data_IF_044552064187
#
_entry.id   IF_044552064187
#
_cell.length_a   1.000
_cell.length_b   1.000
_cell.length_c   1.000
_cell.angle_alpha   90.00
_cell.angle_beta   90.00
_cell.angle_gamma   90.00
#
_symmetry.space_group_name_H-M   'P 1'
#
loop_
_entity.id
_entity.type
_entity.pdbx_description
1 polymer ?
#
# COMPACT_ATOMS: atom_id res chain seq x y z
N UNK A 1 -35.13 -8.26 -28.75
CA UNK A 1 -35.14 -7.03 -27.24
C UNK A 1 -34.28 -8.06 -26.21
N UNK A 2 -33.23 -7.86 -26.11
CA UNK A 2 -32.13 -8.31 -25.52
C UNK A 2 -32.22 -7.15 -24.26
N UNK A 3 -32.95 -7.87 -23.21
CA UNK A 3 -32.79 -7.14 -21.52
C UNK A 3 -31.55 -7.07 -21.44
N UNK A 4 -30.59 -6.30 -21.80
CA UNK A 4 -29.59 -6.21 -20.66
C UNK A 4 -29.51 -5.70 -19.34
N UNK A 5 -29.50 -6.78 -18.72
CA UNK A 5 -30.06 -6.18 -16.95
C UNK A 5 -28.92 -4.79 -16.81
N UNK A 6 -29.69 -3.80 -16.69
CA UNK A 6 -28.51 -3.02 -16.11
C UNK A 6 -28.24 -3.19 -14.56
N UNK A 7 -27.44 -3.83 -14.75
CA UNK A 7 -26.98 -4.43 -12.91
C UNK A 7 -26.10 -2.58 -12.64
N UNK A 8 -26.53 -2.35 -11.77
CA UNK A 8 -25.76 -1.07 -11.11
C UNK A 8 -25.10 -0.87 -10.80
N UNK A 9 -23.91 -0.96 -11.67
CA UNK A 9 -22.26 -0.85 -11.56
C UNK A 9 -21.94 -0.07 -10.24
N UNK A 10 -21.66 -0.24 -9.29
CA UNK A 10 -20.92 0.65 -8.06
C UNK A 10 -19.68 1.13 -8.69
N UNK A 11 -19.09 2.46 -8.59
CA UNK A 11 -17.90 2.66 -8.50
C UNK A 11 -16.91 1.76 -8.60
N UNK A 12 -15.54 2.40 -9.27
CA UNK A 12 -14.54 1.98 -9.26
C UNK A 12 -14.15 2.11 -7.94
N UNK A 13 -13.03 1.44 -7.05
CA UNK A 13 -12.76 1.81 -5.49
C UNK A 13 -11.25 1.78 -5.89
N UNK A 14 -10.98 1.45 -6.38
CA UNK A 14 -9.12 1.12 -6.50
C UNK A 14 -8.63 2.62 -6.70
N UNK A 15 -8.90 3.40 -7.03
CA UNK A 15 -8.10 5.04 -7.17
C UNK A 15 -8.18 5.50 -5.61
N UNK A 16 -9.26 4.77 -4.60
CA UNK A 16 -9.06 5.16 -3.31
C UNK A 16 -8.40 4.15 -2.57
N UNK A 17 -8.41 3.08 -2.64
CA UNK A 17 -7.28 2.09 -1.74
C UNK A 17 -5.60 2.44 -2.58
N UNK A 18 -5.41 2.87 -3.94
CA UNK A 18 -4.30 3.11 -4.10
C UNK A 18 -3.50 5.32 -3.75
N UNK A 19 -4.64 5.95 -3.67
CA UNK A 19 -4.38 7.17 -2.88
C UNK A 19 -4.08 6.80 -1.57
N UNK A 20 -4.92 6.23 -0.65
CA UNK A 20 -4.53 5.91 0.84
C UNK A 20 -3.43 5.13 1.13
N UNK A 21 -2.66 4.42 0.04
CA UNK A 21 -1.41 3.45 0.74
C UNK A 21 -0.70 4.19 -0.44
N UNK A 22 -0.63 5.25 -1.19
CA UNK A 22 0.73 6.41 -1.84
C UNK A 22 0.93 6.86 -1.18
N UNK A 23 0.07 8.26 -0.42
CA UNK A 23 -0.21 9.08 0.11
C UNK A 23 0.69 8.59 2.04
N UNK A 24 0.45 7.81 2.49
CA UNK A 24 0.96 7.12 3.94
C UNK A 24 1.94 6.52 3.21
N UNK A 25 2.30 5.73 2.18
CA UNK A 25 3.58 5.49 1.93
C UNK A 25 4.89 6.41 1.52
N UNK A 26 4.48 7.78 0.91
CA UNK A 26 4.82 8.56 0.71
C UNK A 26 6.09 9.22 1.98
N UNK A 27 4.58 9.16 3.08
CA UNK A 27 5.26 9.91 4.17
C UNK A 27 5.84 9.20 5.32
N UNK A 28 5.87 7.80 5.55
CA UNK A 28 6.31 6.82 6.29
C UNK A 28 7.86 6.85 5.56
N UNK A 29 8.05 6.73 4.06
CA UNK A 29 9.58 6.62 3.49
C UNK A 29 10.36 7.97 3.52
N UNK A 30 9.62 8.97 3.71
CA UNK A 30 10.04 10.53 3.85
C UNK A 30 10.74 10.27 5.00
N UNK A 31 9.88 9.68 6.13
CA UNK A 31 10.86 9.46 7.75
C UNK A 31 11.95 8.39 7.57
N UNK A 32 11.64 7.35 6.76
CA UNK A 32 12.82 6.17 6.59
C UNK A 32 13.76 6.97 5.89
N UNK A 33 13.92 7.52 4.82
CA UNK A 33 15.04 8.17 3.81
C UNK A 33 15.69 9.35 4.69
N UNK A 34 15.30 9.78 6.05
CA UNK A 34 15.80 11.21 7.15
C UNK A 34 15.23 12.17 6.46
N UNK A 35 14.13 12.89 5.88
CA UNK A 35 13.85 13.94 5.44
C UNK A 35 13.26 14.55 6.45
N UNK A 36 12.44 13.41 7.08
CA UNK A 36 11.28 14.22 8.44
C UNK A 36 11.21 13.14 9.60
N UNK A 37 10.87 13.86 10.53
CA UNK A 37 11.31 12.88 12.03
C UNK A 37 9.44 11.95 11.81
N UNK A 38 9.61 10.76 12.74
CA UNK A 38 8.20 9.98 12.33
C UNK A 38 7.50 10.93 13.63
N UNK A 39 5.89 11.22 13.22
CA UNK A 39 5.07 11.25 13.87
C UNK A 39 3.55 11.52 13.82
N UNK A 40 3.01 12.03 14.26
CA UNK A 40 1.88 11.65 14.67
C UNK A 40 0.57 11.91 13.26
N UNK A 41 1.56 12.85 11.90
CA UNK A 41 0.60 13.02 10.85
C UNK A 41 0.92 11.52 10.36
N UNK A 42 2.17 10.61 10.21
CA UNK A 42 2.50 9.71 9.52
C UNK A 42 1.59 8.67 10.46
N UNK A 43 1.08 8.32 11.68
CA UNK A 43 0.25 7.44 12.30
C UNK A 43 -1.18 8.09 11.93
N UNK A 44 -1.67 9.32 11.51
CA UNK A 44 -3.02 9.56 11.24
C UNK A 44 -3.24 9.26 10.08
N UNK A 45 -2.27 9.41 9.12
CA UNK A 45 -2.59 9.21 7.92
C UNK A 45 -2.73 7.63 7.74
N UNK A 46 -1.69 7.04 8.40
CA UNK A 46 -1.91 5.78 8.20
C UNK A 46 -2.73 4.79 9.19
N UNK A 47 -3.90 5.53 10.37
CA UNK A 47 -4.86 5.17 10.62
C UNK A 47 -6.03 5.64 9.51
N UNK A 48 -6.21 6.41 8.85
CA UNK A 48 -7.52 7.13 8.31
C UNK A 48 -6.96 6.62 6.68
N UNK A 49 -6.27 7.08 6.22
CA UNK A 49 -6.23 6.76 4.88
C UNK A 49 -5.59 5.27 4.09
N UNK A 50 -4.30 4.96 4.74
CA UNK A 50 -3.62 3.99 4.57
C UNK A 50 -4.21 2.85 4.97
N UNK A 51 -4.98 3.31 6.30
CA UNK A 51 -6.13 1.98 6.95
C UNK A 51 -7.22 1.74 6.43
N UNK A 52 -8.10 2.13 7.11
CA UNK A 52 -9.33 2.93 7.20
C UNK A 52 -9.78 2.48 5.72
N UNK A 53 -9.31 4.01 5.17
CA UNK A 53 -10.36 4.03 3.76
C UNK A 53 -9.77 3.01 2.39
N UNK A 54 -8.80 2.51 3.03
CA UNK A 54 -7.64 0.99 1.96
C UNK A 54 -8.88 -0.35 2.65
N UNK A 55 -8.92 -0.01 3.34
CA UNK A 55 -9.94 -1.38 3.65
C UNK A 55 -11.21 -0.98 3.32
N UNK A 56 -11.89 0.36 3.45
CA UNK A 56 -13.28 0.06 2.73
C UNK A 56 -13.17 -0.03 0.89
N UNK A 57 -12.15 0.46 0.19
CA UNK A 57 -11.71 0.10 -0.66
C UNK A 57 -11.55 -1.45 -1.18
N UNK A 58 -11.33 -2.11 -0.33
CA UNK A 58 -10.87 -3.52 -0.59
C UNK A 58 -12.08 -4.27 -0.60
N UNK A 59 -12.97 -3.81 0.75
CA UNK A 59 -13.97 -4.43 0.89
C UNK A 59 -14.98 -4.23 -0.54
N UNK A 60 -15.44 -2.86 -0.90
CA UNK A 60 -15.79 -2.47 -2.28
C UNK A 60 -15.61 -3.08 -3.14
N UNK A 61 -14.51 -3.96 -3.40
CA UNK A 61 -13.73 -4.61 -4.35
C UNK A 61 -14.58 -5.98 -4.37
N UNK A 62 -15.03 -6.55 -3.46
CA UNK A 62 -15.57 -7.69 -3.35
C UNK A 62 -17.33 -7.53 -4.05
N UNK A 63 -17.85 -6.61 -3.97
CA UNK A 63 -18.54 -6.04 -4.44
C UNK A 63 -18.62 -6.24 -6.48
N UNK A 64 -17.44 -5.81 -6.69
CA UNK A 64 -16.77 -5.87 -8.17
C UNK A 64 -16.58 -7.15 -8.35
N UNK A 65 -16.49 -8.37 -8.12
CA UNK A 65 -15.85 -9.59 -7.74
C UNK A 65 -14.81 -9.43 -8.54
N UNK A 66 -13.41 -8.36 -8.02
CA UNK A 66 -12.18 -8.35 -7.79
C UNK A 66 -11.44 -8.68 -6.68
N UNK A 67 -11.11 -10.39 -6.52
CA UNK A 67 -10.38 -10.68 -5.71
C UNK A 67 -9.03 -9.71 -5.60
N UNK A 68 -8.13 -9.85 -6.50
CA UNK A 68 -7.26 -8.97 -6.89
C UNK A 68 -7.06 -8.05 -5.72
N UNK A 69 -7.85 -6.95 -6.00
CA UNK A 69 -8.04 -5.62 -4.96
C UNK A 69 -8.66 -5.41 -3.92
N UNK A 70 -9.47 -7.06 -4.05
CA UNK A 70 -9.95 -6.70 -2.51
C UNK A 70 -9.33 -7.22 -1.37
N UNK A 71 -8.21 -8.63 -2.09
CA UNK A 71 -7.28 -8.80 -0.84
C UNK A 71 -6.08 -7.98 -0.78
N UNK A 72 -5.63 -6.94 -1.99
CA UNK A 72 -4.64 -6.35 -1.76
C UNK A 72 -5.15 -5.46 -0.80
N UNK A 73 -6.45 -4.27 -1.11
CA UNK A 73 -6.25 -3.16 -0.50
C UNK A 73 -7.06 -3.44 1.02
N UNK A 74 -7.91 -5.02 1.36
CA UNK A 74 -7.40 -5.38 2.87
C UNK A 74 -7.01 -5.49 3.33
N UNK A 75 -6.11 -6.16 2.99
CA UNK A 75 -4.81 -6.70 3.31
C UNK A 75 -3.63 -5.27 4.13
N UNK A 76 -3.46 -4.72 3.16
CA UNK A 76 -2.44 -3.29 3.43
C UNK A 76 -3.08 -2.40 4.01
N UNK A 77 -4.35 -2.34 4.04
CA UNK A 77 -5.17 -1.54 5.05
C UNK A 77 -4.70 -2.23 6.51
N UNK A 78 -4.96 -3.44 6.79
CA UNK A 78 -4.71 -4.07 7.94
C UNK A 78 -3.23 -3.70 8.29
N UNK A 79 -2.23 -4.11 7.30
CA UNK A 79 -0.84 -3.56 7.28
C UNK A 79 -0.86 -2.28 8.13
N UNK A 80 -1.28 -1.01 7.73
CA UNK A 80 -0.97 -0.02 8.50
C UNK A 80 -1.70 -0.18 9.56
N UNK A 81 -2.74 -0.35 9.85
CA UNK A 81 -3.29 -0.60 11.35
C UNK A 81 -2.66 -1.53 12.11
N UNK A 82 -1.96 -2.54 11.54
CA UNK A 82 -1.08 -3.58 12.84
C UNK A 82 0.13 -2.72 12.72
N UNK A 83 0.80 -2.30 12.13
CA UNK A 83 1.71 -1.05 12.88
C UNK A 83 1.63 -0.36 13.71
N UNK A 84 0.32 0.34 13.67
CA UNK A 84 -0.18 1.40 14.14
C UNK A 84 0.49 0.87 15.80
N UNK A 85 -0.53 -0.32 15.85
CA UNK A 85 -0.28 -1.00 17.25
C UNK A 85 0.76 -1.39 17.57
N UNK A 86 2.07 -2.23 16.64
CA UNK A 86 3.03 -2.81 17.04
C UNK A 86 4.23 -1.20 17.67
N UNK A 87 3.88 0.11 17.21
CA UNK A 87 4.77 1.26 17.60
C UNK A 87 3.55 1.52 18.93
N UNK A 88 2.56 1.60 18.59
CA UNK A 88 1.84 1.96 20.33
C UNK A 88 2.44 1.21 21.25
N UNK A 89 2.07 -0.66 21.14
CA UNK A 89 1.79 -1.24 21.89
C UNK A 89 1.03 -0.83 22.94
N UNK A 90 -0.56 -0.84 22.89
CA UNK A 90 -1.27 -0.39 24.16
C UNK A 90 -1.70 -1.34 24.99
N UNK A 91 -1.12 -2.66 24.68
CA UNK A 91 -1.65 -3.99 25.67
C UNK A 91 -0.44 -3.61 26.96
N UNK A 92 -1.12 -3.98 27.77
CA UNK A 92 -0.45 -4.40 29.36
C UNK A 92 0.10 -6.12 29.40
N UNK A 93 1.95 -6.10 29.28
CA UNK A 93 2.50 -7.67 29.69
C UNK A 93 2.97 -8.03 28.27
N UNK A 94 2.81 -7.46 27.56
CA UNK A 94 3.19 -7.66 26.04
C UNK A 94 4.48 -6.56 26.10
N UNK A 95 5.66 -7.48 24.91
CA UNK A 95 7.13 -6.82 24.87
C UNK A 95 6.83 -6.14 24.08
N UNK A 96 7.53 -4.90 23.76
CA UNK A 96 7.54 -4.34 22.59
C UNK A 96 8.49 -5.13 21.38
N UNK A 97 7.77 -4.17 19.96
CA UNK A 97 8.44 -4.95 19.35
C UNK A 97 9.79 -5.42 18.97
N UNK A 98 10.74 -6.24 19.14
CA UNK A 98 12.55 -6.11 18.70
C UNK A 98 12.69 -6.37 17.17
N UNK A 99 13.44 -5.74 16.82
CA UNK A 99 14.28 -5.49 15.11
C UNK A 99 13.72 -7.51 14.84
N UNK A 100 14.12 -8.18 15.46
CA UNK A 100 13.97 -9.52 14.69
C UNK A 100 12.75 -9.92 14.49
N UNK A 101 11.90 -9.93 15.04
CA UNK A 101 10.10 -9.94 15.02
C UNK A 101 9.85 -8.48 14.31
N UNK A 102 10.52 -7.98 13.86
CA UNK A 102 9.66 -6.65 12.73
C UNK A 102 10.80 -7.18 11.35
N UNK A 103 11.89 -7.66 11.46
CA UNK A 103 12.56 -7.91 10.12
C UNK A 103 11.72 -9.41 9.46
N UNK A 104 10.91 -10.56 10.38
CA UNK A 104 10.30 -11.22 9.87
C UNK A 104 8.57 -10.45 9.39
N UNK A 105 8.17 -9.52 10.23
CA UNK A 105 6.86 -9.19 9.95
C UNK A 105 6.54 -8.69 8.91
N UNK A 106 7.99 -7.58 8.70
CA UNK A 106 7.99 -7.17 7.22
C UNK A 106 8.40 -7.93 6.29
N UNK A 107 9.21 -9.02 6.41
CA UNK A 107 9.73 -10.35 5.61
C UNK A 107 8.18 -10.87 4.66
N UNK A 108 7.27 -11.30 5.54
CA UNK A 108 6.33 -11.93 5.44
C UNK A 108 5.38 -11.12 4.72
N UNK A 109 5.23 -9.80 4.71
CA UNK A 109 4.34 -8.89 4.14
C UNK A 109 5.26 -8.72 2.28
N UNK A 110 6.87 -8.67 2.94
CA UNK A 110 7.75 -8.89 1.27
C UNK A 110 7.49 -10.06 0.39
N UNK A 111 7.04 -11.32 1.17
CA UNK A 111 6.54 -12.41 0.03
C UNK A 111 5.49 -12.37 -0.35
N UNK A 112 4.22 -11.74 0.80
CA UNK A 112 2.89 -11.39 0.18
C UNK A 112 2.67 -10.41 -1.16
N UNK A 113 3.55 -9.42 -1.04
CA UNK A 113 3.77 -8.71 -2.37
C UNK A 113 4.03 -9.43 -3.45
N UNK A 114 5.36 -10.17 -3.00
CA UNK A 114 5.91 -10.84 -4.22
C UNK A 114 5.05 -11.76 -4.96
N UNK A 115 3.70 -12.70 -3.96
CA UNK A 115 3.27 -13.06 -4.88
C UNK A 115 2.05 -12.55 -5.89
N UNK A 116 1.67 -11.04 -5.14
CA UNK A 116 0.68 -10.07 -5.64
C UNK A 116 1.35 -9.65 -7.08
N UNK A 117 2.65 -9.07 -6.92
CA UNK A 117 3.64 -9.17 -8.03
C UNK A 117 2.93 -9.88 -9.19
N UNK A 118 3.11 -11.33 -8.76
CA UNK A 118 3.13 -12.22 -10.20
C UNK A 118 1.43 -12.04 -11.13
N UNK A 119 0.51 -11.44 -10.01
CA UNK A 119 -0.44 -11.45 -10.56
C UNK A 119 -0.53 -10.31 -11.50
N UNK A 120 0.05 -8.67 -10.85
CA UNK A 120 0.01 -7.64 -12.11
C UNK A 120 0.53 -7.93 -13.04
N UNK A 121 1.45 -8.97 -13.41
CA UNK A 121 1.76 -8.79 -14.74
C UNK A 121 0.66 -9.35 -15.99
N UNK A 122 -0.33 -9.43 -15.59
CA UNK A 122 -1.66 -9.16 -16.25
C UNK A 122 -2.32 -7.70 -16.29
N UNK A 123 -1.59 -7.03 -15.44
CA UNK A 123 -2.44 -5.60 -15.28
C UNK A 123 -2.22 -4.66 -16.16
N UNK A 124 -1.82 -3.12 -16.01
CA UNK A 124 -1.11 -2.23 -16.27
C UNK A 124 0.00 -2.14 -16.26
N UNK A 125 1.25 -1.33 -16.31
CA UNK A 125 2.34 -1.53 -16.26
C UNK A 125 2.65 -0.19 -14.72
N UNK A 126 1.73 0.45 -14.62
CA UNK A 126 2.11 1.20 -13.02
C UNK A 126 1.67 0.19 -11.86
N UNK A 127 1.00 -0.41 -12.20
CA UNK A 127 0.68 -1.70 -11.23
C UNK A 127 1.71 -2.47 -10.82
N UNK A 128 1.64 -3.07 -12.24
CA UNK A 128 3.08 -3.55 -12.12
C UNK A 128 4.12 -3.13 -11.11
N UNK A 129 4.62 -1.80 -11.32
CA UNK A 129 5.61 -1.06 -11.36
C UNK A 129 5.62 -0.54 -9.54
N UNK A 130 4.34 -0.15 -9.09
CA UNK A 130 3.98 -0.38 -7.69
C UNK A 130 3.94 -1.70 -6.57
N UNK A 131 3.57 -2.76 -7.11
CA UNK A 131 3.72 -4.09 -6.76
C UNK A 131 5.49 -4.50 -6.73
N UNK A 132 6.00 -4.19 -7.95
CA UNK A 132 7.86 -4.65 -8.22
C UNK A 132 8.28 -3.88 -7.07
N UNK A 133 7.99 -2.43 -7.15
CA UNK A 133 8.54 -1.36 -6.20
C UNK A 133 8.41 -1.53 -4.30
N UNK A 134 7.29 -2.13 -4.47
CA UNK A 134 6.45 -2.60 -2.89
C UNK A 134 7.54 -3.91 -2.21
N UNK A 135 7.53 -4.80 -3.39
CA UNK A 135 8.09 -6.01 -2.87
C UNK A 135 9.65 -5.83 -2.75
N UNK A 136 10.23 -4.97 -2.99
CA UNK A 136 11.84 -4.46 -3.13
C UNK A 136 11.78 -3.56 -1.19
N UNK A 137 10.75 -2.49 -1.29
CA UNK A 137 10.51 -2.03 -0.22
C UNK A 137 10.49 -2.78 1.08
N UNK A 138 9.27 -3.64 1.38
CA UNK A 138 9.56 -4.53 2.44
C UNK A 138 10.49 -5.42 2.59
N UNK A 139 11.10 -6.05 1.26
CA UNK A 139 12.41 -6.78 1.49
C UNK A 139 13.25 -5.84 2.05
N UNK A 140 13.71 -4.89 1.89
CA UNK A 140 14.61 -4.07 2.14
C UNK A 140 14.69 -3.29 3.55
N UNK A 141 13.54 -2.90 4.09
CA UNK A 141 12.86 -2.61 5.53
C UNK A 141 12.98 -4.48 6.41
N UNK A 142 13.22 -4.70 5.65
CA UNK A 142 13.25 -6.93 6.67
C UNK A 142 14.71 -6.66 6.76
N UNK A 143 15.26 -6.28 5.71
CA UNK A 143 17.08 -6.55 5.83
C UNK A 143 17.52 -5.87 6.88
N UNK A 144 16.92 -4.27 6.48
CA UNK A 144 17.43 -3.52 7.17
C UNK A 144 17.53 -3.32 9.08
N UNK A 145 16.01 -4.07 9.40
CA UNK A 145 15.94 -4.42 10.46
C UNK A 145 16.93 -5.89 11.01
N UNK A 146 16.94 -7.11 10.56
CA UNK A 146 17.64 -7.79 10.66
C UNK A 146 19.02 -7.52 10.59
N UNK A 147 19.95 -6.55 9.97
CA UNK A 147 20.94 -6.48 10.10
C UNK A 147 21.51 -4.71 10.78
N UNK A 148 20.62 -4.00 11.12
CA UNK A 148 20.67 -2.87 11.79
C UNK A 148 21.32 -1.94 10.88
N UNK A 149 21.47 -2.08 9.58
CA UNK A 149 22.11 -1.20 8.65
C UNK A 149 21.25 -0.11 7.97
N UNK A 150 21.51 1.11 8.92
CA UNK A 150 20.92 2.31 8.48
C UNK A 150 20.86 2.74 7.10
N UNK A 151 22.00 2.34 6.21
CA UNK A 151 21.77 2.93 4.88
C UNK A 151 21.19 2.02 4.24
N UNK A 152 20.98 0.86 4.39
CA UNK A 152 19.72 0.11 3.98
C UNK A 152 18.26 0.81 3.73
N UNK A 153 18.41 0.95 5.81
CA UNK A 153 16.89 1.63 6.06
C UNK A 153 16.58 2.69 5.07
N UNK A 154 17.89 3.98 5.03
CA UNK A 154 17.80 4.87 3.90
C UNK A 154 17.66 4.59 2.45
N UNK A 155 17.89 3.64 1.75
CA UNK A 155 17.74 3.60 0.96
C UNK A 155 16.55 2.48 0.28
N UNK A 156 15.93 2.06 1.39
CA UNK A 156 13.93 1.19 1.66
C UNK A 156 13.14 2.45 1.59
N UNK A 157 13.80 3.64 2.35
CA UNK A 157 12.63 4.99 2.22
C UNK A 157 12.74 5.82 0.89
N UNK A 158 14.00 5.82 0.29
CA UNK A 158 14.12 6.23 -1.43
C UNK A 158 13.22 5.00 -2.07
N UNK A 159 13.33 3.95 -2.42
CA UNK A 159 12.38 2.47 -3.05
C UNK A 159 10.84 3.04 -2.50
N UNK A 160 10.41 3.36 -1.06
CA UNK A 160 8.96 3.96 -0.43
C UNK A 160 8.45 4.60 -1.17
N UNK A 161 9.20 6.19 -1.04
CA UNK A 161 8.78 7.18 -2.25
C UNK A 161 8.31 6.75 -3.61
N UNK A 162 9.29 6.57 -4.25
CA UNK A 162 9.38 6.15 -5.61
C UNK A 162 7.76 5.14 -5.10
N UNK A 163 7.48 4.08 -4.71
CA UNK A 163 6.78 3.15 -4.75
C UNK A 163 5.34 3.99 -4.24
N UNK A 164 5.09 4.77 -3.37
CA UNK A 164 4.24 5.85 -3.36
C UNK A 164 3.73 6.48 -4.24
N UNK A 165 4.60 7.63 -4.81
CA UNK A 165 4.26 8.24 -5.70
C UNK A 165 4.13 8.20 -7.49
N UNK A 166 4.10 6.38 -7.36
CA UNK A 166 4.16 5.35 -8.62
C UNK A 166 2.30 5.15 -8.17
N UNK A 167 1.78 4.71 -6.88
CA UNK A 167 0.64 4.83 -6.86
C UNK A 167 -0.44 5.49 -6.70
N UNK A 168 0.15 7.09 -6.40
CA UNK A 168 -0.65 8.19 -6.61
C UNK A 168 -0.42 8.11 -8.50
N UNK A 169 0.49 8.37 -8.97
CA UNK A 169 0.02 8.25 -10.50
C UNK A 169 -0.83 7.24 -11.28
N UNK A 170 -0.88 5.78 -10.56
CA UNK A 170 -1.99 5.08 -11.05
C UNK A 170 -3.57 5.49 -10.27
N UNK A 171 -3.73 5.88 -9.61
CA UNK A 171 -4.65 6.57 -8.82
C UNK A 171 -5.27 7.53 -9.47
N UNK A 172 -4.34 8.37 -9.87
CA UNK A 172 -4.81 10.08 -10.44
C UNK A 172 -4.82 9.64 -12.17
N UNK A 173 -4.51 8.76 -12.51
CA UNK A 173 -4.65 8.51 -14.00
C UNK A 173 -5.72 7.36 -14.17
N UNK A 174 -6.45 6.49 -13.32
CA UNK A 174 -7.52 6.13 -13.40
C UNK A 174 -8.37 7.28 -13.20
N UNK A 175 -8.80 7.94 -12.17
CA UNK A 175 -9.71 9.30 -12.41
C UNK A 175 -9.73 10.21 -13.63
N UNK A 176 -8.66 10.51 -13.58
CA UNK A 176 -8.28 11.67 -14.81
C UNK A 176 -9.50 10.76 -16.22
N UNK A 177 -8.64 9.56 -16.79
CA UNK A 177 -9.16 8.93 -17.36
C UNK A 177 -10.62 8.90 -17.27
N UNK A 178 -11.15 8.42 -16.65
CA UNK A 178 -12.61 7.85 -16.42
C UNK A 178 -13.25 10.01 -16.51
N UNK A 179 -12.66 10.68 -15.89
CA UNK A 179 -13.08 12.21 -15.63
C UNK A 179 -13.64 12.44 -17.54
N UNK A 180 -12.27 12.30 -18.23
CA UNK A 180 -12.57 12.39 -19.61
C UNK A 180 -12.96 11.76 -20.26
N UNK A 181 -13.20 10.41 -20.04
CA UNK A 181 -13.73 9.12 -20.75
C UNK A 181 -13.04 8.99 -21.88
N UNK A 182 -11.88 9.11 -21.79
CA UNK A 182 -10.45 8.82 -23.13
C UNK A 182 -8.96 8.74 -22.07
N UNK A 183 -7.99 8.09 -22.85
CA UNK A 183 -6.92 8.12 -21.43
C UNK A 183 -5.96 9.76 -22.17
N UNK A 184 -5.86 9.55 -21.21
CA UNK A 184 -5.18 11.17 -20.26
C UNK A 184 -3.67 11.26 -19.99
N UNK A 185 -3.68 9.86 -19.36
CA UNK A 185 -2.32 9.60 -18.69
C UNK A 185 -2.26 7.91 -18.61
N UNK A 186 -1.31 7.71 -19.46
CA UNK A 186 -0.88 6.35 -19.93
C UNK A 186 -0.67 5.09 -18.50
N UNK A 187 -2.09 4.34 -18.40
CA UNK A 187 -0.98 3.00 -17.46
C UNK A 187 -0.58 2.01 -16.81
#
# INVERSE_FOLDING_TARGET
MSTQSNQASIANPAPLGLLGFGMTTCLLNLHNAGFIPLSIVIVAMGFALGGAAQIIAGIMEFKKNNTFGATAFTAYGFFWWSLILIWINPFSGISTADTSSMGFYLGLWGIFTAFMFIGTLKHNRASQVVFGSLTILFFLLSAANFTGSEGIHTLAGYVGIFCGLSALYNAFGQIINQEFGKTIMPL
#
